data_IF_904047720993
#
_entry.id   IF_904047720993
#
_cell.length_a   1.000
_cell.length_b   1.000
_cell.length_c   1.000
_cell.angle_alpha   90.00
_cell.angle_beta   90.00
_cell.angle_gamma   90.00
#
_symmetry.space_group_name_H-M   'P 1'
#
loop_
_entity.id
_entity.type
_entity.pdbx_description
1 polymer ?
#
# COMPACT_ATOMS: atom_id res chain seq x y z
N UNK A 1 -1.13 1.59 -10.90
CA UNK A 1 -1.41 0.53 -11.16
C UNK A 1 -0.01 -0.15 -10.70
N UNK A 2 -0.55 -1.76 -10.70
CA UNK A 2 0.53 -2.44 -9.74
C UNK A 2 1.20 -3.37 -11.27
N UNK A 3 2.15 -4.04 -10.89
CA UNK A 3 3.66 -4.57 -11.51
C UNK A 3 2.41 -5.96 -12.17
N UNK A 4 1.46 -6.82 -11.31
CA UNK A 4 0.89 -7.44 -12.03
C UNK A 4 -0.40 -7.44 -11.74
N UNK A 5 -1.17 -6.89 -12.52
CA UNK A 5 -2.82 -7.19 -11.56
C UNK A 5 -3.13 -8.87 -11.57
N UNK A 6 -2.59 -9.67 -12.39
CA UNK A 6 -3.11 -11.16 -11.87
C UNK A 6 -3.23 -11.36 -10.73
N UNK A 7 -1.73 -11.14 -10.42
CA UNK A 7 -1.46 -11.71 -8.99
C UNK A 7 -2.27 -10.67 -8.09
N UNK A 8 -2.71 -9.28 -8.04
CA UNK A 8 -3.28 -8.56 -7.24
C UNK A 8 -4.67 -8.76 -7.46
N UNK A 9 -5.68 -9.04 -8.92
CA UNK A 9 -6.91 -10.22 -8.34
C UNK A 9 -6.89 -11.64 -7.74
N UNK A 10 -6.01 -12.05 -7.98
CA UNK A 10 -5.77 -13.48 -7.05
C UNK A 10 -5.46 -13.21 -5.17
N UNK A 11 -4.98 -12.23 -5.11
CA UNK A 11 -4.75 -11.91 -3.92
C UNK A 11 -6.28 -11.42 -3.00
N UNK A 12 -6.94 -10.06 -4.11
CA UNK A 12 -7.85 -10.03 -3.36
C UNK A 12 -9.12 -11.00 -3.16
N UNK A 13 -9.34 -11.69 -4.17
CA UNK A 13 -10.25 -12.90 -4.18
C UNK A 13 -9.50 -13.93 -2.92
N UNK A 14 -8.65 -14.19 -2.90
CA UNK A 14 -8.12 -14.77 -1.42
C UNK A 14 -8.54 -13.99 -0.40
N UNK A 15 -8.45 -12.61 -0.25
CA UNK A 15 -8.84 -12.19 0.94
C UNK A 15 -10.13 -12.59 0.98
N UNK A 16 -11.10 -12.05 0.41
CA UNK A 16 -12.70 -12.35 -0.02
C UNK A 16 -13.32 -13.77 0.41
N UNK A 17 -12.14 -15.05 0.03
CA UNK A 17 -12.92 -16.07 0.17
C UNK A 17 -12.84 -16.48 1.74
N UNK A 18 -11.44 -16.09 2.30
CA UNK A 18 -11.43 -16.08 3.59
C UNK A 18 -11.85 -15.10 4.63
N UNK A 19 -12.40 -14.30 4.37
CA UNK A 19 -13.16 -13.22 4.98
C UNK A 19 -12.28 -12.19 5.79
N UNK A 20 -10.99 -12.33 5.28
CA UNK A 20 -10.03 -11.12 5.49
C UNK A 20 -10.33 -9.60 4.77
N UNK A 21 -10.54 -9.00 5.68
CA UNK A 21 -10.62 -7.60 5.12
C UNK A 21 -9.42 -6.57 4.82
N UNK A 22 -9.45 -6.92 3.89
CA UNK A 22 -8.46 -5.78 2.72
C UNK A 22 -8.41 -3.67 3.34
N UNK A 23 -7.35 -3.63 4.45
CA UNK A 23 -6.92 -2.15 4.67
C UNK A 23 -6.96 -0.90 3.76
N UNK A 24 -6.19 -1.61 2.77
CA UNK A 24 -5.31 -1.14 1.68
C UNK A 24 -4.59 -1.78 0.00
N UNK A 25 -4.43 -0.98 -0.50
CA UNK A 25 -3.65 -1.34 -1.61
C UNK A 25 -2.81 -0.16 -1.85
N UNK A 26 -1.04 -0.57 -2.10
CA UNK A 26 0.06 0.13 -2.40
C UNK A 26 0.28 0.22 -3.19
N UNK A 27 0.12 0.55 -4.45
CA UNK A 27 0.67 0.91 -6.20
C UNK A 27 2.44 0.42 -6.20
N UNK A 28 2.62 -0.15 -7.19
CA UNK A 28 4.07 -0.16 -7.36
C UNK A 28 4.33 1.53 -7.35
N UNK A 29 5.34 1.74 -6.97
CA UNK A 29 6.12 3.10 -7.03
C UNK A 29 7.43 2.84 -6.96
N UNK A 30 8.19 3.40 -8.28
CA UNK A 30 9.72 3.75 -7.64
C UNK A 30 10.43 4.37 -6.67
N UNK A 31 10.00 5.19 -6.12
CA UNK A 31 10.02 5.92 -5.02
C UNK A 31 9.94 5.24 -3.67
N UNK A 32 9.89 4.19 -3.55
CA UNK A 32 9.97 2.87 -2.98
C UNK A 32 11.13 2.68 -2.01
N UNK A 33 11.76 2.08 -3.40
CA UNK A 33 12.96 1.95 -3.89
C UNK A 33 14.05 2.99 -4.11
N UNK A 34 14.07 4.16 -3.83
CA UNK A 34 14.33 5.38 -3.84
C UNK A 34 14.85 5.17 -3.09
N UNK A 35 14.48 5.78 -2.15
CA UNK A 35 13.53 6.23 -0.95
C UNK A 35 14.49 4.71 0.17
N UNK A 36 14.34 3.69 0.30
CA UNK A 36 15.15 2.94 0.71
C UNK A 36 17.01 2.86 0.55
N UNK A 37 17.32 2.99 -0.92
CA UNK A 37 19.10 3.36 -1.15
C UNK A 37 19.07 4.31 -0.20
N UNK A 38 18.41 5.56 -0.25
CA UNK A 38 18.80 6.51 0.89
C UNK A 38 18.42 6.23 2.29
N UNK A 39 18.22 4.88 2.75
CA UNK A 39 17.80 4.81 4.01
C UNK A 39 16.91 6.32 4.49
N UNK A 40 15.97 6.11 4.17
CA UNK A 40 14.51 6.89 4.61
C UNK A 40 13.36 5.90 3.85
N UNK A 41 12.07 6.17 5.09
CA UNK A 41 11.04 6.04 5.02
C UNK A 41 10.29 6.85 3.79
N UNK A 42 9.98 6.15 2.87
CA UNK A 42 8.99 6.65 1.67
C UNK A 42 8.15 7.66 1.89
N UNK A 43 7.20 7.66 2.72
CA UNK A 43 6.66 8.92 3.52
C UNK A 43 6.77 10.05 3.77
N UNK A 44 8.12 9.94 3.89
CA UNK A 44 8.59 11.31 4.37
C UNK A 44 9.61 11.75 3.29
N UNK A 45 10.59 10.73 2.94
CA UNK A 45 11.11 11.10 1.28
C UNK A 45 10.29 11.25 0.00
N UNK A 46 9.37 11.26 -0.26
CA UNK A 46 8.63 11.53 -1.27
C UNK A 46 7.17 11.21 -0.82
N UNK A 47 6.25 12.76 0.15
CA UNK A 47 5.67 12.60 0.79
C UNK A 47 4.08 12.58 -0.45
N UNK A 48 4.64 13.11 -1.64
CA UNK A 48 3.29 12.94 -2.67
C UNK A 48 3.16 11.96 -3.72
N UNK A 49 4.22 10.92 -3.14
CA UNK A 49 4.47 10.12 -4.28
C UNK A 49 3.01 9.10 -4.03
N UNK A 50 2.54 7.85 -5.21
CA UNK A 50 1.53 7.63 -4.74
C UNK A 50 1.49 6.10 -4.22
N UNK A 51 2.48 5.83 -3.64
CA UNK A 51 2.90 4.28 -2.61
C UNK A 51 2.77 5.50 -0.81
N UNK A 52 3.41 6.84 -1.19
CA UNK A 52 3.33 7.52 -0.03
C UNK A 52 1.97 7.29 0.46
N UNK A 53 1.09 8.49 -0.37
CA UNK A 53 -0.53 8.78 -0.14
C UNK A 53 -1.15 7.29 0.22
N UNK A 54 -1.06 6.02 -0.39
CA UNK A 54 -1.82 5.06 -0.09
C UNK A 54 -1.53 4.46 1.15
N UNK A 55 -0.16 4.63 1.26
CA UNK A 55 0.13 3.89 3.21
C UNK A 55 -0.08 5.20 4.22
N UNK A 56 -0.34 6.48 3.75
CA UNK A 56 -1.04 7.22 4.43
C UNK A 56 -2.75 6.85 5.08
N UNK A 57 -3.19 6.76 3.85
CA UNK A 57 -4.76 6.49 3.74
C UNK A 57 -4.89 4.75 4.09
N UNK A 58 -4.03 4.15 4.08
CA UNK A 58 -4.04 2.26 4.90
C UNK A 58 -4.04 3.09 5.92
N UNK A 59 -3.15 3.76 6.49
CA UNK A 59 -3.24 3.70 8.04
C UNK A 59 -4.52 4.93 9.00
N UNK A 60 -4.23 5.32 8.31
CA UNK A 60 -5.83 6.13 8.78
C UNK A 60 -7.53 5.46 8.68
N UNK A 61 -7.28 4.30 8.09
CA UNK A 61 -8.09 3.56 7.78
C UNK A 61 -7.84 2.44 8.74
N UNK A 62 -6.79 1.90 9.10
CA UNK A 62 -6.83 0.98 9.87
C UNK A 62 -6.95 1.51 11.40
N UNK A 63 -6.78 2.86 11.87
CA UNK A 63 -7.09 3.40 12.66
C UNK A 63 -8.02 3.33 13.13
N UNK A 64 -9.30 3.82 12.15
CA UNK A 64 -10.55 3.62 12.16
C UNK A 64 -11.40 2.86 12.71
N UNK A 65 -10.32 1.19 12.38
CA UNK A 65 -11.04 0.04 12.54
C UNK A 65 -11.07 0.11 14.39
N UNK A 66 -10.39 0.66 15.12
CA UNK A 66 -10.36 0.94 16.43
C UNK A 66 -10.94 1.97 17.15
N UNK A 67 -11.80 2.33 16.51
CA UNK A 67 -12.40 3.69 17.54
C UNK A 67 -14.04 3.66 16.81
#
# INVERSE_FOLDING_TARGET
HDLNDENTTAIQEFCSVEGIDMVGLIPFDPEVTKAMVDGHPVVEYAPDSPASEAIKATWERLISLFY
#
